data_IF_468695794501
#
_entry.id   IF_468695794501
#
_cell.length_a   1.000
_cell.length_b   1.000
_cell.length_c   1.000
_cell.angle_alpha   90.00
_cell.angle_beta   90.00
_cell.angle_gamma   90.00
#
_symmetry.space_group_name_H-M   'P 1'
#
loop_
_entity.id
_entity.type
_entity.pdbx_description
1 polymer ?
#
# COMPACT_ATOMS: atom_id res chain seq x y z
N UNK A 1 44.00 40.05 7.40
CA UNK A 1 43.04 40.60 6.63
C UNK A 1 41.63 40.69 7.52
N UNK A 2 41.39 41.71 7.81
CA UNK A 2 40.28 41.63 8.59
C UNK A 2 38.44 41.34 7.74
N UNK A 3 37.85 40.56 8.74
CA UNK A 3 36.46 40.58 7.86
C UNK A 3 35.85 41.53 8.53
N UNK A 4 35.18 42.84 7.17
CA UNK A 4 34.40 43.74 7.62
C UNK A 4 33.49 43.10 8.67
N UNK A 5 32.73 44.22 9.64
CA UNK A 5 31.60 43.96 9.91
C UNK A 5 30.22 43.66 9.29
N UNK A 6 30.16 44.18 7.91
CA UNK A 6 29.30 44.46 7.07
C UNK A 6 29.56 42.70 6.39
N UNK A 7 30.43 41.60 6.30
CA UNK A 7 30.05 40.90 5.97
C UNK A 7 30.11 39.82 6.75
N UNK A 8 30.51 39.62 7.75
CA UNK A 8 30.44 39.06 9.24
C UNK A 8 28.66 38.79 9.70
N UNK A 9 27.64 40.44 9.01
CA UNK A 9 26.26 40.75 9.41
C UNK A 9 25.68 39.75 8.21
N UNK A 10 26.28 39.76 6.86
CA UNK A 10 25.77 39.48 5.79
C UNK A 10 25.96 37.69 5.56
N UNK A 11 26.94 37.20 6.00
CA UNK A 11 27.14 35.65 6.33
C UNK A 11 26.20 35.48 7.33
N UNK A 12 25.63 36.47 8.53
CA UNK A 12 24.50 35.80 9.82
C UNK A 12 23.24 35.83 9.24
N UNK A 13 23.19 36.77 8.27
CA UNK A 13 21.60 36.84 7.43
C UNK A 13 21.74 35.70 6.46
N UNK A 14 22.40 35.51 5.65
CA UNK A 14 22.39 33.93 4.75
C UNK A 14 22.05 33.05 5.63
N UNK A 15 23.13 32.74 6.95
CA UNK A 15 22.82 31.52 7.57
C UNK A 15 21.70 31.76 8.53
N UNK A 16 20.93 32.52 8.36
CA UNK A 16 19.60 32.76 9.07
C UNK A 16 18.40 32.58 8.12
N UNK A 17 18.69 32.52 6.81
CA UNK A 17 18.08 32.66 5.98
C UNK A 17 18.17 30.96 5.48
N UNK A 18 18.78 30.13 5.66
CA UNK A 18 19.08 28.66 5.44
C UNK A 18 18.14 27.72 6.53
N UNK A 19 17.41 28.40 7.55
CA UNK A 19 16.80 27.80 8.80
C UNK A 19 15.65 27.28 7.90
N UNK A 20 15.20 25.44 8.00
CA UNK A 20 13.90 25.11 7.74
C UNK A 20 12.90 26.12 8.58
N UNK A 21 11.82 25.95 7.85
CA UNK A 21 10.62 26.50 8.78
C UNK A 21 10.53 26.32 9.82
N UNK A 22 10.21 26.20 11.04
CA UNK A 22 9.60 26.15 12.15
C UNK A 22 8.18 25.48 12.22
N UNK A 23 7.34 24.17 12.10
CA UNK A 23 5.98 24.18 11.80
C UNK A 23 6.05 23.49 12.80
N UNK A 24 4.35 23.48 13.30
CA UNK A 24 3.69 22.26 14.06
C UNK A 24 3.69 21.06 13.76
N UNK A 25 3.40 19.78 14.12
CA UNK A 25 3.14 18.64 13.67
C UNK A 25 1.91 18.63 13.09
N UNK A 26 1.56 18.99 13.12
CA UNK A 26 -0.03 19.07 12.34
C UNK A 26 0.37 19.22 10.48
N UNK A 27 1.04 20.68 10.73
CA UNK A 27 1.46 21.45 9.50
C UNK A 27 2.68 20.54 8.66
N UNK A 28 3.17 19.84 9.39
CA UNK A 28 4.27 18.91 9.13
C UNK A 28 3.65 17.56 8.00
N UNK A 29 2.63 16.99 8.60
CA UNK A 29 1.83 16.22 8.50
C UNK A 29 0.73 16.75 6.97
N UNK A 30 0.37 17.72 7.10
CA UNK A 30 0.02 17.90 5.90
C UNK A 30 1.06 18.60 4.89
N UNK A 31 1.78 19.28 5.30
CA UNK A 31 3.35 19.47 3.84
C UNK A 31 3.73 17.79 3.98
N UNK A 32 4.11 16.38 4.44
CA UNK A 32 4.60 15.78 4.33
C UNK A 32 3.37 15.05 3.12
N UNK A 33 1.95 15.12 3.49
CA UNK A 33 0.97 14.41 2.09
C UNK A 33 1.38 15.63 1.03
N UNK A 34 1.53 16.48 0.94
CA UNK A 34 1.76 17.31 0.18
C UNK A 34 3.03 16.95 -0.91
N UNK A 35 4.00 16.81 -0.45
CA UNK A 35 5.49 16.14 -1.16
C UNK A 35 4.84 15.02 -1.81
N UNK A 36 4.30 13.95 -0.89
CA UNK A 36 3.76 12.83 -1.38
C UNK A 36 2.54 12.83 -2.75
N UNK A 37 2.23 13.95 -2.83
CA UNK A 37 1.08 14.27 -3.68
C UNK A 37 -0.10 13.81 -3.67
N UNK A 38 -0.45 14.12 -2.20
CA UNK A 38 -2.12 13.63 -1.95
C UNK A 38 -3.01 14.73 -2.78
N UNK A 39 -3.49 14.04 -3.56
CA UNK A 39 -4.66 14.59 -3.98
C UNK A 39 -5.87 15.01 -3.12
N UNK A 40 -6.77 13.48 -2.62
CA UNK A 40 -7.90 13.49 -1.67
C UNK A 40 -7.48 12.99 -0.62
N UNK A 41 -7.95 13.23 0.82
CA UNK A 41 -7.56 12.85 2.05
C UNK A 41 -9.72 12.51 2.23
N UNK A 42 -10.05 11.39 2.94
CA UNK A 42 -10.72 10.99 3.40
C UNK A 42 -11.08 10.67 4.99
N UNK A 43 -12.05 11.45 5.64
CA UNK A 43 -11.86 11.35 6.72
C UNK A 43 -13.49 11.72 7.58
N UNK A 44 -13.19 11.88 9.18
CA UNK A 44 -14.18 12.13 10.14
C UNK A 44 -13.56 12.60 11.33
N UNK A 45 -13.71 14.08 11.49
CA UNK A 45 -12.87 14.71 12.82
C UNK A 45 -13.36 14.33 14.08
N UNK A 46 -12.34 14.58 14.91
CA UNK A 46 -12.49 13.85 16.22
C UNK A 46 -11.66 14.77 17.35
N UNK A 47 -11.50 14.82 18.55
CA UNK A 47 -11.01 15.77 19.53
C UNK A 47 -9.24 15.65 19.45
N UNK A 48 -8.80 14.62 18.86
CA UNK A 48 -7.38 14.13 18.87
C UNK A 48 -7.04 14.80 17.64
N UNK A 49 -7.69 14.98 16.35
CA UNK A 49 -7.05 15.29 15.36
C UNK A 49 -7.84 16.43 14.84
N UNK A 50 -8.09 17.31 16.34
CA UNK A 50 -8.40 19.07 15.36
C UNK A 50 -7.81 19.63 15.11
N UNK A 51 -6.28 19.65 15.43
CA UNK A 51 -5.39 20.77 15.06
C UNK A 51 -4.86 20.29 13.70
N UNK A 52 -4.82 18.96 13.32
CA UNK A 52 -4.93 18.24 11.75
C UNK A 52 -5.70 19.02 10.61
N UNK A 53 -7.48 19.34 11.50
CA UNK A 53 -8.05 19.48 10.70
C UNK A 53 -7.77 20.54 10.53
N UNK A 54 -7.57 21.63 11.23
CA UNK A 54 -7.10 22.77 11.18
C UNK A 54 -5.89 23.54 10.29
N UNK A 55 -5.37 22.22 10.09
CA UNK A 55 -3.74 22.65 9.42
C UNK A 55 -4.59 22.06 7.69
N UNK A 56 -5.47 21.51 7.75
CA UNK A 56 -5.64 20.77 6.47
C UNK A 56 -6.54 22.02 5.56
N UNK A 57 -7.58 22.82 7.16
CA UNK A 57 -8.30 24.16 6.00
C UNK A 57 -7.26 25.10 5.70
N UNK A 58 -6.34 25.39 6.07
CA UNK A 58 -5.24 26.45 5.89
C UNK A 58 -4.64 26.33 4.61
N UNK A 59 -4.47 24.81 4.00
CA UNK A 59 -4.11 25.01 2.47
C UNK A 59 -5.11 24.35 1.51
N UNK A 60 -4.90 24.20 0.20
CA UNK A 60 -5.64 24.60 -1.20
C UNK A 60 -4.88 23.31 -1.92
N UNK A 61 -4.02 22.84 -1.67
CA UNK A 61 -3.11 21.75 -2.69
C UNK A 61 -3.85 20.06 -2.50
N UNK A 62 -4.89 20.09 -1.64
CA UNK A 62 -5.46 18.66 -1.07
C UNK A 62 -6.85 18.31 -0.68
N UNK A 63 -7.14 18.14 -1.35
CA UNK A 63 -8.95 18.11 -0.79
C UNK A 63 -9.60 17.04 0.13
N UNK A 64 -9.91 17.91 1.30
CA UNK A 64 -10.59 16.82 2.19
C UNK A 64 -12.25 16.53 2.01
N UNK A 65 -12.60 15.19 2.18
CA UNK A 65 -13.91 14.50 1.91
C UNK A 65 -14.21 14.30 2.90
N UNK A 66 -14.91 14.96 3.74
CA UNK A 66 -15.71 14.44 4.97
C UNK A 66 -16.89 13.43 4.57
N UNK A 67 -16.61 11.98 5.45
CA UNK A 67 -17.50 11.15 5.34
C UNK A 67 -18.66 11.35 6.64
N UNK A 68 -19.41 10.79 6.71
CA UNK A 68 -19.98 9.84 7.86
C UNK A 68 -19.91 9.12 8.65
N UNK A 69 -18.76 8.32 8.54
CA UNK A 69 -18.68 6.59 9.52
C UNK A 69 -16.94 6.97 9.24
N UNK A 70 -16.09 6.37 9.61
CA UNK A 70 -14.65 6.22 9.48
C UNK A 70 -14.66 4.87 8.64
N UNK A 71 -15.32 3.87 8.66
CA UNK A 71 -15.35 2.70 7.76
C UNK A 71 -15.33 3.35 5.96
N UNK A 72 -16.18 4.06 5.93
CA UNK A 72 -16.53 4.84 4.74
C UNK A 72 -15.67 5.22 3.86
N UNK A 73 -14.71 6.03 5.21
CA UNK A 73 -13.27 6.93 4.85
C UNK A 73 -12.26 6.19 4.14
N UNK A 74 -12.39 4.86 5.13
CA UNK A 74 -11.29 3.86 4.38
C UNK A 74 -11.66 3.13 3.55
N UNK A 75 -12.74 2.88 3.02
CA UNK A 75 -12.87 2.18 1.90
C UNK A 75 -13.20 3.16 0.66
N UNK A 76 -13.78 4.52 0.46
CA UNK A 76 -13.09 5.22 -0.38
C UNK A 76 -11.69 5.40 -0.93
N UNK A 77 -10.96 5.57 0.66
CA UNK A 77 -9.58 6.03 0.21
C UNK A 77 -9.16 3.82 -0.36
N UNK A 78 -9.20 3.09 -0.05
CA UNK A 78 -9.37 1.95 -1.14
C UNK A 78 -9.74 2.06 -2.45
N UNK A 79 -10.89 2.42 -2.51
CA UNK A 79 -11.74 2.84 -3.99
C UNK A 79 -10.63 3.60 -4.60
N UNK A 80 -10.31 4.48 -4.11
CA UNK A 80 -9.34 5.63 -4.68
C UNK A 80 -8.22 5.15 -5.58
N UNK A 81 -7.78 3.63 -4.43
CA UNK A 81 -6.21 3.48 -4.77
C UNK A 81 -6.45 2.68 -6.38
N UNK A 82 -7.77 1.71 -6.11
CA UNK A 82 -7.51 0.57 -6.80
C UNK A 82 -8.01 1.48 -8.08
N UNK A 83 -8.94 2.52 -8.21
CA UNK A 83 -9.12 3.18 -9.42
C UNK A 83 -7.97 3.65 -10.37
N UNK A 84 -6.82 4.84 -9.64
CA UNK A 84 -5.74 5.24 -9.69
C UNK A 84 -4.62 4.72 -9.70
N UNK A 85 -4.88 3.79 -9.10
CA UNK A 85 -3.09 3.07 -8.83
C UNK A 85 -2.49 3.67 -7.92
N UNK A 86 -2.76 4.98 -6.98
CA UNK A 86 -2.05 6.20 -6.13
C UNK A 86 -2.31 5.65 -4.48
N UNK A 87 -1.69 5.60 -3.80
CA UNK A 87 -1.88 5.44 -2.22
C UNK A 87 -3.22 6.06 -1.57
N UNK A 88 -4.14 5.52 -1.81
CA UNK A 88 -5.48 5.98 -0.77
C UNK A 88 -5.17 6.75 0.82
N UNK A 89 -5.27 7.59 1.07
CA UNK A 89 -5.39 7.99 2.57
C UNK A 89 -6.63 8.49 2.99
N UNK A 90 -6.57 7.83 4.25
CA UNK A 90 -7.97 8.33 5.13
C UNK A 90 -7.20 8.61 6.71
N UNK A 91 -8.03 10.03 7.60
CA UNK A 91 -7.97 10.47 8.36
C UNK A 91 -9.08 10.31 9.62
N UNK A 92 -8.46 9.65 10.75
CA UNK A 92 -9.63 9.18 11.98
C UNK A 92 -8.56 9.41 12.79
N UNK A 93 -10.20 9.91 13.88
CA UNK A 93 -9.68 10.19 15.65
C UNK A 93 -9.33 9.11 15.98
N UNK A 94 -8.99 8.91 17.58
CA UNK A 94 -8.70 8.13 18.17
C UNK A 94 -9.74 7.55 18.67
N UNK A 95 -9.31 5.67 19.34
CA UNK A 95 -10.45 5.24 20.22
C UNK A 95 -11.61 4.98 18.98
N UNK A 96 -12.76 5.16 19.24
CA UNK A 96 -14.12 4.74 18.38
C UNK A 96 -13.45 5.16 16.64
N UNK A 97 -12.68 5.89 16.47
CA UNK A 97 -12.46 6.47 14.92
C UNK A 97 -11.65 5.17 14.79
N UNK A 98 -10.43 4.65 15.40
CA UNK A 98 -9.81 3.88 14.92
C UNK A 98 -10.27 2.24 14.78
N UNK A 99 -11.15 1.74 15.84
CA UNK A 99 -12.04 0.75 15.36
C UNK A 99 -13.39 0.68 14.53
N UNK A 100 -13.63 1.74 14.25
CA UNK A 100 -14.32 1.74 13.04
C UNK A 100 -13.90 1.58 12.08
N UNK A 101 -12.13 2.23 11.65
CA UNK A 101 -11.81 1.75 10.72
C UNK A 101 -11.28 0.71 9.72
N UNK A 102 -11.19 -0.23 11.13
CA UNK A 102 -11.12 -1.50 10.96
C UNK A 102 -10.82 -2.56 9.87
N UNK A 103 -12.42 -2.38 9.85
CA UNK A 103 -13.11 -3.23 8.37
C UNK A 103 -12.67 -3.36 7.43
N UNK A 104 -12.19 -2.17 6.92
CA UNK A 104 -11.49 -1.14 5.22
C UNK A 104 -10.50 -1.54 5.88
N UNK A 105 -9.52 -1.13 6.66
CA UNK A 105 -7.70 -1.48 6.46
C UNK A 105 -8.32 -3.02 6.49
N UNK A 106 -8.44 -4.09 7.35
CA UNK A 106 -8.71 -5.57 6.68
C UNK A 106 -9.14 -6.09 5.57
N UNK A 107 -9.48 -4.86 4.93
CA UNK A 107 -10.13 -5.07 3.04
C UNK A 107 -8.80 -4.89 2.76
N UNK A 108 -8.33 -3.76 2.71
CA UNK A 108 -7.49 -3.27 2.28
C UNK A 108 -5.84 -4.49 2.06
N UNK A 109 -5.90 -4.81 3.40
CA UNK A 109 -4.71 -5.73 3.40
C UNK A 109 -4.76 -6.93 3.09
N UNK A 110 -6.21 -7.48 2.87
CA UNK A 110 -6.21 -8.70 2.12
C UNK A 110 -6.25 -8.61 0.59
N UNK A 111 -6.20 -7.60 -0.27
CA UNK A 111 -6.35 -7.36 -1.15
C UNK A 111 -5.17 -6.65 -2.09
N UNK A 112 -4.02 -6.47 -0.66
CA UNK A 112 -2.97 -5.78 -1.49
C UNK A 112 -3.34 -4.26 -1.90
N UNK A 113 -4.02 -3.60 -1.13
CA UNK A 113 -4.10 -2.05 -1.55
C UNK A 113 -3.47 -1.14 -0.69
N UNK A 114 -2.62 -0.25 -1.90
CA UNK A 114 -1.66 0.79 -0.86
C UNK A 114 -2.26 1.60 -0.33
N UNK A 115 -2.25 2.14 1.15
CA UNK A 115 -3.08 3.15 2.07
C UNK A 115 -2.43 3.09 2.66
N UNK A 116 -2.83 4.38 2.97
CA UNK A 116 -1.80 5.22 4.44
C UNK A 116 -2.77 5.29 5.44
N UNK A 117 -3.32 5.05 6.54
CA UNK A 117 -4.34 5.81 7.40
C UNK A 117 -3.39 6.36 8.57
N UNK A 118 -4.26 7.64 8.19
CA UNK A 118 -3.73 8.96 9.88
C UNK A 118 -4.77 8.45 10.91
N UNK A 119 -4.34 8.30 12.07
CA UNK A 119 -5.00 7.76 13.40
C UNK A 119 -4.62 9.12 14.73
N UNK A 120 -5.30 9.59 14.71
CA UNK A 120 -5.26 10.55 16.22
C UNK A 120 -5.25 9.24 17.22
N UNK A 121 -4.27 9.90 18.28
CA UNK A 121 -4.44 9.06 19.63
C UNK A 121 -3.96 10.46 20.48
N UNK A 122 -4.47 9.39 21.93
CA UNK A 122 -4.43 10.34 23.25
C UNK A 122 -3.26 10.95 23.36
N UNK A 123 -2.56 12.08 24.03
CA UNK A 123 -1.63 12.43 24.38
C UNK A 123 -0.64 11.53 24.70
N UNK A 124 0.94 11.66 24.35
CA UNK A 124 1.90 10.70 24.71
C UNK A 124 1.94 10.04 26.20
N UNK A 125 1.41 11.40 26.93
CA UNK A 125 1.79 10.67 28.73
C UNK A 125 0.85 10.22 29.11
N UNK A 126 -0.41 9.81 28.08
CA UNK A 126 -2.11 9.09 28.47
C UNK A 126 -1.90 8.13 28.13
N UNK A 127 -0.62 7.44 26.82
CA UNK A 127 -1.04 6.04 26.52
C UNK A 127 -0.84 4.90 27.55
N UNK A 128 -1.63 4.62 27.56
CA UNK A 128 -1.63 3.17 28.38
C UNK A 128 -2.26 3.40 29.83
N UNK A 129 -2.74 4.27 30.17
CA UNK A 129 -3.60 5.00 31.15
C UNK A 129 -5.15 4.81 31.17
N UNK A 130 -6.05 4.05 30.21
CA UNK A 130 -7.58 4.21 30.03
C UNK A 130 -7.96 5.54 30.08
N UNK A 131 -7.42 6.05 29.16
CA UNK A 131 -7.55 7.90 28.86
C UNK A 131 -9.26 7.88 27.66
N UNK A 132 -9.58 8.62 28.08
CA UNK A 132 -11.25 8.49 27.32
C UNK A 132 -10.85 8.75 25.78
N UNK A 133 -11.71 8.30 24.98
CA UNK A 133 -11.35 7.30 23.98
C UNK A 133 -9.64 6.83 23.32
N UNK A 134 -9.15 6.66 24.20
CA UNK A 134 -8.51 5.48 23.81
C UNK A 134 -7.91 4.11 23.15
N UNK A 135 -7.56 3.77 22.59
CA UNK A 135 -7.39 2.33 21.88
C UNK A 135 -6.10 1.67 21.73
N UNK A 136 -5.58 0.66 22.22
CA UNK A 136 -4.30 0.27 21.31
C UNK A 136 -4.57 -0.10 19.77
N UNK A 137 -3.90 1.41 19.32
CA UNK A 137 -3.95 0.86 17.74
C UNK A 137 -3.09 0.49 16.84
N UNK A 138 -1.95 0.29 17.49
CA UNK A 138 -0.84 -0.78 16.76
C UNK A 138 -1.29 -2.18 17.36
N UNK A 139 -1.98 -2.77 18.33
CA UNK A 139 -2.22 -4.12 18.39
C UNK A 139 -3.38 -4.32 17.88
N UNK A 140 -4.52 -3.54 18.08
CA UNK A 140 -5.27 -3.86 16.93
C UNK A 140 -5.37 -3.98 15.56
N UNK A 141 -4.52 -3.05 14.78
CA UNK A 141 -4.05 -3.16 13.47
C UNK A 141 -3.16 -3.62 12.95
N UNK A 142 -2.18 -4.49 14.04
CA UNK A 142 -0.92 -5.06 13.65
C UNK A 142 -1.25 -6.46 12.76
N UNK A 143 -2.37 -7.42 13.07
CA UNK A 143 -2.66 -8.62 12.09
C UNK A 143 -2.99 -7.99 10.65
N UNK A 144 -3.76 -6.85 10.41
CA UNK A 144 -4.42 -6.14 9.08
C UNK A 144 -4.02 -5.32 8.48
N UNK A 145 -2.32 -4.74 8.76
CA UNK A 145 -1.60 -3.78 7.81
C UNK A 145 -0.20 -4.44 7.34
N UNK A 146 0.52 -3.43 6.96
CA UNK A 146 1.90 -3.98 6.80
C UNK A 146 3.30 -3.63 7.97
N UNK A 147 2.16 -2.32 7.96
CA UNK A 147 3.49 -1.62 9.60
C UNK A 147 2.44 -1.02 10.04
N UNK A 148 2.28 -0.43 10.91
CA UNK A 148 1.93 0.62 11.90
C UNK A 148 3.41 1.66 12.56
N UNK A 149 2.78 2.65 12.38
CA UNK A 149 3.73 3.66 13.48
C UNK A 149 3.07 4.35 14.50
N UNK A 150 3.69 4.62 15.79
CA UNK A 150 3.27 5.06 16.50
C UNK A 150 4.45 6.22 16.71
N UNK A 151 4.12 7.18 16.30
CA UNK A 151 4.98 8.40 16.35
C UNK A 151 4.99 9.45 17.61
N UNK A 152 6.17 9.26 18.41
CA UNK A 152 6.07 9.84 20.03
C UNK A 152 7.06 10.83 20.07
N UNK A 153 7.87 11.79 18.33
CA UNK A 153 8.50 12.71 18.58
C UNK A 153 8.17 13.14 17.55
N UNK A 154 7.83 14.89 17.50
CA UNK A 154 7.24 15.53 16.56
C UNK A 154 8.59 15.61 15.03
N UNK A 155 9.70 15.04 15.96
CA UNK A 155 11.17 14.98 14.59
C UNK A 155 11.58 14.38 14.13
N UNK A 156 10.41 13.00 14.02
CA UNK A 156 10.22 12.16 13.09
C UNK A 156 8.86 11.79 12.33
N UNK A 157 8.11 12.73 12.70
CA UNK A 157 7.07 12.77 11.63
C UNK A 157 6.82 12.75 10.62
N UNK A 158 7.69 13.94 9.83
CA UNK A 158 8.10 14.25 8.05
C UNK A 158 8.30 12.93 7.49
N UNK A 159 10.07 12.04 8.28
CA UNK A 159 10.43 10.71 7.99
C UNK A 159 9.48 9.24 8.21
N UNK A 160 8.46 9.43 8.98
CA UNK A 160 7.65 8.10 9.20
C UNK A 160 6.28 8.22 7.95
N UNK A 161 6.10 9.56 7.79
CA UNK A 161 5.46 10.19 6.79
C UNK A 161 5.96 9.35 5.19
N UNK A 162 7.28 9.51 5.11
CA UNK A 162 7.87 9.04 4.09
C UNK A 162 7.96 7.64 4.25
N UNK A 163 8.20 7.30 4.86
CA UNK A 163 8.48 5.44 5.00
C UNK A 163 7.16 5.02 5.73
N UNK A 164 6.02 5.47 5.89
CA UNK A 164 4.43 4.97 5.15
C UNK A 164 4.23 4.66 3.76
N UNK A 165 4.05 5.83 3.18
CA UNK A 165 4.06 5.93 1.89
C UNK A 165 4.95 4.84 1.20
N UNK A 166 5.93 4.80 1.14
CA UNK A 166 6.99 3.93 0.89
C UNK A 166 6.59 2.58 0.87
N UNK A 167 6.33 2.38 2.20
CA UNK A 167 6.14 0.86 2.48
C UNK A 167 4.59 0.48 1.80
N UNK A 168 3.69 0.96 2.18
CA UNK A 168 2.20 1.46 1.24
C UNK A 168 2.81 0.82 -0.24
N UNK A 169 3.59 1.26 -0.90
CA UNK A 169 3.04 0.69 -2.69
C UNK A 169 4.14 0.01 -3.09
N UNK A 170 5.42 -0.13 -2.11
CA UNK A 170 6.66 -0.92 -2.58
C UNK A 170 6.45 -2.54 -2.07
N UNK A 171 7.39 -3.43 -2.68
CA UNK A 171 6.88 -4.92 -2.55
C UNK A 171 5.31 -5.39 -2.74
N UNK A 172 4.73 -6.41 -2.42
CA UNK A 172 3.19 -6.47 -1.65
C UNK A 172 2.80 -5.06 -1.22
N UNK A 173 1.96 -4.12 -2.23
CA UNK A 173 1.38 -3.31 -1.46
C UNK A 173 0.27 -3.69 -0.27
N UNK A 174 0.07 -2.48 0.14
CA UNK A 174 -0.88 -2.54 1.43
C UNK A 174 -1.07 -1.54 2.15
N UNK A 175 -2.00 -1.34 3.45
CA UNK A 175 -2.02 -0.36 4.10
C UNK A 175 -0.99 -0.23 5.47
N UNK A 176 -0.87 0.83 5.30
CA UNK A 176 0.15 1.31 6.73
C UNK A 176 -0.57 2.23 7.81
N UNK A 177 -0.47 2.15 8.88
CA UNK A 177 -0.71 2.79 10.04
C UNK A 177 0.08 3.89 10.15
N UNK A 178 -0.62 4.90 10.56
CA UNK A 178 0.65 6.27 11.11
C UNK A 178 -0.40 6.64 12.18
N UNK A 179 -0.04 6.39 13.50
CA UNK A 179 -1.15 6.90 14.76
C UNK A 179 0.08 8.28 15.27
N UNK A 180 -0.60 9.13 15.70
CA UNK A 180 -0.48 10.12 15.95
C UNK A 180 -0.78 10.83 17.44
N UNK A 181 -0.35 10.72 18.31
CA UNK A 181 -0.55 11.71 19.87
C UNK A 181 -0.60 13.11 19.30
N UNK A 182 -2.12 13.41 20.30
CA UNK A 182 -2.06 14.73 20.44
C UNK A 182 -1.22 15.90 20.34
N UNK A 183 -0.57 15.18 21.66
CA UNK A 183 0.39 16.42 22.01
C UNK A 183 1.84 16.70 20.90
N UNK A 184 1.84 15.77 20.22
CA UNK A 184 2.65 15.77 18.87
C UNK A 184 2.18 16.77 17.57
N UNK A 185 0.58 16.45 17.02
CA UNK A 185 0.14 17.56 16.73
C UNK A 185 0.29 19.12 16.84
N UNK A 186 0.89 19.30 18.13
CA UNK A 186 1.26 20.68 18.86
C UNK A 186 2.49 21.35 18.41
N UNK A 187 3.52 20.09 18.94
CA UNK A 187 4.75 20.64 19.16
C UNK A 187 5.37 20.98 18.08
N UNK A 188 6.74 22.13 17.95
CA UNK A 188 7.09 22.47 16.71
C UNK A 188 8.21 21.79 16.33
N UNK A 189 9.12 21.85 14.87
CA UNK A 189 10.38 21.56 15.03
C UNK A 189 10.53 21.94 13.14
N UNK A 190 11.91 21.92 13.35
CA UNK A 190 12.19 22.36 11.58
C UNK A 190 11.65 21.10 10.71
N UNK A 191 11.19 21.93 9.81
CA UNK A 191 10.67 20.89 8.65
C UNK A 191 11.87 20.76 7.70
N UNK A 192 12.09 19.14 7.16
CA UNK A 192 12.66 18.71 6.33
C UNK A 192 12.32 17.31 6.19
N UNK A 193 11.65 17.67 4.57
CA UNK A 193 10.93 15.93 4.41
C UNK A 193 12.21 15.75 3.52
N UNK A 194 12.32 14.04 3.81
CA UNK A 194 13.63 13.33 3.57
C UNK A 194 13.50 13.25 1.56
N UNK A 195 14.40 13.63 0.98
CA UNK A 195 14.08 12.98 -0.06
C UNK A 195 14.37 11.39 -0.93
N UNK A 196 14.79 10.88 0.40
CA UNK A 196 15.10 9.40 -0.08
C UNK A 196 14.61 8.78 1.25
N UNK A 197 14.22 7.42 1.28
CA UNK A 197 14.10 6.51 2.27
C UNK A 197 14.98 5.58 2.54
N UNK A 198 15.40 5.14 3.69
CA UNK A 198 16.42 4.36 3.52
C UNK A 198 15.73 3.43 5.20
N UNK A 199 15.93 2.30 4.51
CA UNK A 199 15.56 0.87 5.83
C UNK A 199 16.16 -0.35 5.92
N UNK A 200 16.59 -0.42 6.99
CA UNK A 200 17.54 -1.59 6.86
C UNK A 200 16.88 -2.81 7.02
N UNK A 201 15.75 -2.97 7.41
CA UNK A 201 15.09 -4.13 7.50
C UNK A 201 13.87 -4.27 6.53
N UNK A 202 13.65 -3.53 5.62
CA UNK A 202 12.68 -3.42 4.56
C UNK A 202 13.29 -3.45 3.08
N UNK A 203 13.61 -4.47 1.96
CA UNK A 203 14.37 -4.79 1.07
C UNK A 203 13.95 -5.73 0.24
N UNK A 204 12.31 -4.74 0.04
CA UNK A 204 11.73 -5.65 -1.39
C UNK A 204 12.57 -6.40 -2.51
N UNK A 205 12.83 -7.83 -3.11
CA UNK A 205 13.47 -8.18 -4.26
C UNK A 205 12.18 -7.90 -5.64
N UNK A 206 12.80 -7.16 -5.69
CA UNK A 206 12.34 -6.89 -7.80
C UNK A 206 12.67 -7.35 -8.55
N UNK A 207 13.97 -8.20 -9.13
CA UNK A 207 14.34 -8.65 -10.00
C UNK A 207 14.04 -10.41 -9.65
N UNK A 208 13.65 -11.21 -10.73
CA UNK A 208 13.85 -12.62 -10.37
C UNK A 208 14.74 -13.07 -11.33
N UNK A 209 15.50 -14.22 -10.69
CA UNK A 209 16.44 -14.73 -10.54
C UNK A 209 17.13 -15.01 -12.05
N UNK A 210 17.94 -14.78 -13.21
CA UNK A 210 18.34 -15.46 -14.36
C UNK A 210 18.41 -16.64 -14.63
N UNK A 211 18.84 -17.58 -13.62
CA UNK A 211 19.18 -18.78 -13.89
C UNK A 211 17.46 -19.97 -13.64
N UNK A 212 16.61 -19.35 -12.57
CA UNK A 212 15.39 -19.88 -12.70
C UNK A 212 14.23 -19.27 -13.75
N UNK A 213 14.69 -18.02 -14.54
CA UNK A 213 13.54 -17.51 -15.31
C UNK A 213 14.56 -18.80 -16.48
N UNK A 214 15.46 -19.24 -16.99
CA UNK A 214 15.83 -19.93 -17.85
C UNK A 214 14.99 -21.44 -17.88
N UNK A 215 15.38 -21.90 -16.46
CA UNK A 215 14.33 -23.13 -16.20
C UNK A 215 12.79 -23.15 -16.50
N UNK A 216 12.39 -21.79 -15.84
CA UNK A 216 11.24 -21.84 -16.34
C UNK A 216 10.51 -21.44 -17.85
N UNK A 217 11.47 -20.89 -18.55
CA UNK A 217 11.40 -21.31 -19.96
C UNK A 217 11.57 -22.75 -20.75
N UNK A 218 12.47 -23.33 -20.05
CA UNK A 218 12.47 -24.36 -20.25
C UNK A 218 11.41 -25.85 -20.38
N UNK A 219 10.89 -25.46 -19.04
CA UNK A 219 9.41 -25.92 -19.19
C UNK A 219 8.09 -25.41 -20.03
N UNK A 220 8.80 -24.34 -20.25
CA UNK A 220 7.23 -23.88 -21.10
C UNK A 220 7.07 -24.40 -22.29
N UNK A 221 8.45 -24.49 -22.81
CA UNK A 221 8.58 -24.75 -23.90
C UNK A 221 8.47 -26.63 -24.18
N UNK A 222 8.46 -27.20 -23.36
CA UNK A 222 8.10 -28.67 -23.23
C UNK A 222 6.67 -29.03 -23.05
N UNK A 223 5.98 -27.73 -22.39
CA UNK A 223 4.46 -28.16 -22.20
C UNK A 223 3.93 -28.62 -23.10
N UNK A 224 2.80 -29.39 -22.87
CA UNK A 224 1.75 -29.83 -23.76
C UNK A 224 0.31 -29.03 -23.49
N UNK A 225 0.31 -29.27 -22.19
CA UNK A 225 -1.22 -28.32 -22.29
C UNK A 225 -0.79 -27.40 -20.79
N UNK A 226 -0.15 -26.39 -20.95
CA UNK A 226 0.09 -25.47 -20.80
C UNK A 226 -0.89 -23.73 -20.21
N UNK A 227 -0.84 -23.40 -19.12
CA UNK A 227 -1.82 -22.72 -18.50
C UNK A 227 -1.55 -21.09 -18.01
N UNK A 228 -2.12 -19.94 -18.21
CA UNK A 228 -1.65 -19.01 -17.94
C UNK A 228 -2.67 -18.34 -16.67
N UNK A 229 -2.01 -18.48 -15.66
CA UNK A 229 -2.66 -17.72 -14.26
C UNK A 229 -2.41 -16.28 -14.05
N UNK A 230 -3.13 -15.30 -13.88
CA UNK A 230 -2.74 -13.68 -13.96
C UNK A 230 -3.58 -13.44 -12.94
N UNK A 231 -2.80 -12.84 -11.59
CA UNK A 231 -3.83 -12.14 -10.41
C UNK A 231 -3.73 -10.76 -10.64
N UNK A 232 -4.28 -10.16 -9.47
CA UNK A 232 -3.59 -8.27 -9.12
C UNK A 232 -2.74 -8.07 -9.07
N UNK A 233 -1.54 -8.38 -8.83
CA UNK A 233 0.15 -8.33 -8.82
C UNK A 233 0.18 -7.79 -10.45
N UNK A 234 -0.63 -8.37 -11.45
CA UNK A 234 -0.28 -8.01 -12.79
C UNK A 234 -0.64 -6.45 -13.24
N UNK A 235 -1.38 -6.29 -12.49
CA UNK A 235 -2.45 -4.75 -12.57
C UNK A 235 -1.69 -4.05 -11.25
N UNK A 236 -1.49 -3.90 -10.40
CA UNK A 236 -0.21 -3.17 -9.38
C UNK A 236 0.99 -3.00 -10.06
N UNK A 237 2.13 -4.03 -10.68
CA UNK A 237 3.48 -3.72 -11.66
C UNK A 237 2.63 -3.43 -12.58
N UNK A 238 1.50 -2.66 -13.16
CA UNK A 238 1.45 -2.16 -14.63
C UNK A 238 1.78 -2.91 -15.82
N UNK A 239 1.82 -4.46 -15.64
CA UNK A 239 2.31 -5.81 -16.61
C UNK A 239 1.42 -6.22 -17.34
N UNK A 240 0.43 -5.33 -17.41
CA UNK A 240 -0.38 -6.06 -18.46
C UNK A 240 -0.11 -6.18 -20.22
N UNK A 241 0.47 -5.25 -20.54
CA UNK A 241 0.95 -5.50 -22.18
C UNK A 241 1.95 -7.00 -21.94
N UNK A 242 3.29 -6.79 -20.90
CA UNK A 242 4.14 -7.46 -20.97
C UNK A 242 3.05 -9.50 -20.33
N UNK A 243 2.19 -9.28 -20.14
CA UNK A 243 1.57 -10.28 -19.57
C UNK A 243 0.88 -10.88 -21.34
N UNK A 244 0.07 -9.99 -21.81
CA UNK A 244 -0.56 -10.30 -23.51
C UNK A 244 0.83 -10.27 -24.42
N UNK A 245 1.70 -9.49 -24.27
CA UNK A 245 3.17 -10.00 -25.10
C UNK A 245 3.55 -11.30 -24.79
N UNK A 246 3.40 -11.70 -23.94
CA UNK A 246 4.31 -13.34 -22.94
C UNK A 246 2.88 -14.33 -23.80
N UNK A 247 1.83 -14.26 -23.44
CA UNK A 247 0.12 -14.91 -24.02
C UNK A 247 0.28 -15.43 -25.47
N UNK A 248 0.35 -14.03 -26.08
CA UNK A 248 0.50 -13.88 -27.92
C UNK A 248 1.62 -14.92 -28.37
N UNK A 249 2.60 -14.86 -27.49
CA UNK A 249 4.19 -15.19 -28.24
C UNK A 249 4.06 -17.12 -28.05
N UNK A 250 3.28 -17.07 -26.85
CA UNK A 250 3.24 -18.63 -26.18
C UNK A 250 1.68 -19.11 -26.80
N UNK A 251 0.93 -18.30 -27.10
CA UNK A 251 -0.57 -19.00 -27.61
C UNK A 251 -1.13 -19.31 -26.47
N UNK A 252 -0.53 -19.64 -25.44
CA UNK A 252 -1.34 -20.18 -23.81
C UNK A 252 -2.87 -19.66 -23.87
N UNK A 253 -3.65 -20.63 -23.30
CA UNK A 253 -4.98 -20.19 -22.54
C UNK A 253 -4.46 -18.92 -21.52
N UNK A 254 -5.53 -18.60 -20.87
CA UNK A 254 -5.19 -17.27 -20.03
C UNK A 254 -6.81 -17.49 -18.87
N UNK A 255 -6.38 -17.13 -18.14
CA UNK A 255 -7.60 -16.91 -17.08
C UNK A 255 -6.77 -15.79 -15.82
N UNK A 256 -8.25 -15.01 -15.08
CA UNK A 256 -7.66 -14.13 -14.77
C UNK A 256 -8.37 -14.15 -12.88
N UNK A 257 -7.96 -14.07 -11.73
CA UNK A 257 -8.52 -14.01 -10.75
C UNK A 257 -9.33 -12.87 -10.41
N UNK A 258 -10.38 -12.78 -9.41
CA UNK A 258 -11.08 -11.44 -9.58
C UNK A 258 -10.26 -10.49 -9.16
N UNK A 259 -9.48 -10.21 -8.66
CA UNK A 259 -8.51 -9.18 -8.81
C UNK A 259 -7.46 -8.88 -9.70
N UNK A 260 -7.19 -9.73 -10.59
CA UNK A 260 -6.52 -9.59 -12.23
C UNK A 260 -7.64 -9.50 -13.41
N UNK A 261 -8.37 -9.51 -12.91
CA UNK A 261 -9.61 -9.02 -14.19
C UNK A 261 -9.12 -7.87 -14.91
N UNK A 262 -9.04 -7.92 -16.26
CA UNK A 262 -8.61 -5.98 -16.66
C UNK A 262 -7.25 -6.57 -17.11
N UNK A 263 -6.34 -7.86 -16.31
CA UNK A 263 -4.96 -7.72 -16.86
C UNK A 263 -4.74 -8.59 -18.24
N UNK A 264 -5.54 -9.00 -18.73
CA UNK A 264 -5.72 -9.82 -20.05
C UNK A 264 -7.02 -9.48 -20.84
N UNK A 265 -7.31 -9.00 -21.86
CA UNK A 265 -8.57 -8.80 -22.56
C UNK A 265 -9.70 -9.63 -22.44
N UNK A 266 -10.84 -10.11 -22.33
CA UNK A 266 -12.04 -10.63 -21.93
C UNK A 266 -11.90 -10.96 -23.67
N UNK A 267 -12.00 -10.28 -24.76
CA UNK A 267 -12.56 -10.32 -25.98
C UNK A 267 -11.54 -11.15 -26.87
N UNK A 268 -10.25 -11.79 -26.10
CA UNK A 268 -9.22 -12.03 -26.70
C UNK A 268 -10.08 -14.00 -26.70
N UNK A 269 -9.79 -14.63 -27.49
CA UNK A 269 -9.93 -16.09 -27.46
C UNK A 269 -9.26 -17.04 -26.62
N UNK A 270 -8.35 -16.41 -26.23
CA UNK A 270 -7.40 -17.34 -25.40
C UNK A 270 -7.56 -17.33 -24.12
N UNK A 271 -8.57 -16.21 -23.77
CA UNK A 271 -9.17 -15.97 -22.73
C UNK A 271 -10.06 -17.03 -21.83
N UNK A 272 -9.83 -17.35 -21.21
CA UNK A 272 -10.87 -18.58 -20.76
C UNK A 272 -11.97 -17.98 -19.48
N UNK A 273 -11.98 -16.98 -18.80
CA UNK A 273 -12.59 -16.08 -18.12
C UNK A 273 -11.78 -16.35 -16.47
N UNK A 274 -12.53 -16.08 -15.66
CA UNK A 274 -12.37 -16.34 -13.81
C UNK A 274 -12.26 -17.56 -13.63
N UNK A 275 -11.40 -18.16 -13.00
CA UNK A 275 -11.51 -19.29 -12.71
C UNK A 275 -11.74 -19.49 -10.71
N UNK A 276 -11.60 -20.41 -10.57
CA UNK A 276 -12.13 -20.47 -8.76
C UNK A 276 -13.57 -21.08 -8.75
N UNK A 277 -13.92 -20.61 -8.00
CA UNK A 277 -15.44 -20.64 -7.39
C UNK A 277 -16.89 -20.31 -7.91
N UNK A 278 -16.87 -18.84 -8.36
CA UNK A 278 -17.31 -18.40 -9.12
C UNK A 278 -16.68 -18.46 -10.70
N UNK A 279 -15.85 -19.04 -11.18
CA UNK A 279 -15.28 -18.65 -12.52
C UNK A 279 -16.06 -19.86 -13.47
N UNK A 280 -15.49 -19.67 -14.77
CA UNK A 280 -16.25 -20.40 -15.67
C UNK A 280 -16.12 -22.27 -15.86
N UNK A 281 -16.60 -23.05 -16.38
CA UNK A 281 -16.38 -24.26 -16.02
C UNK A 281 -14.75 -24.42 -17.04
N UNK A 282 -14.71 -23.54 -18.14
CA UNK A 282 -13.85 -23.84 -19.15
C UNK A 282 -11.86 -23.27 -18.39
N UNK A 283 -11.95 -22.47 -17.61
CA UNK A 283 -11.21 -22.03 -16.77
C UNK A 283 -10.61 -22.97 -15.65
N UNK A 284 -11.71 -23.65 -14.79
CA UNK A 284 -11.85 -24.74 -14.47
C UNK A 284 -11.27 -26.05 -14.10
N UNK A 285 -11.51 -26.36 -15.70
CA UNK A 285 -11.34 -27.64 -16.27
C UNK A 285 -9.86 -27.91 -17.02
N UNK A 286 -9.10 -26.53 -17.31
CA UNK A 286 -8.62 -25.97 -17.80
C UNK A 286 -6.80 -25.90 -16.51
N UNK A 287 -7.41 -25.31 -15.41
CA UNK A 287 -6.95 -25.49 -14.17
C UNK A 287 -6.25 -26.80 -13.71
N UNK A 288 -7.26 -27.77 -13.84
CA UNK A 288 -7.04 -28.88 -13.38
C UNK A 288 -6.21 -29.95 -13.88
N UNK A 289 -6.76 -29.43 -15.77
CA UNK A 289 -5.73 -30.38 -16.78
C UNK A 289 -4.46 -30.51 -17.68
N UNK A 290 -3.89 -29.00 -17.09
CA UNK A 290 -2.93 -28.14 -17.49
C UNK A 290 -1.48 -29.16 -16.64
N UNK A 291 -0.59 -29.28 -17.69
CA UNK A 291 0.97 -29.93 -17.46
C UNK A 291 1.85 -29.08 -16.71
N UNK A 292 1.86 -27.56 -17.08
CA UNK A 292 2.41 -26.64 -16.45
C UNK A 292 1.37 -25.50 -16.60
N UNK A 293 0.83 -25.35 -15.07
CA UNK A 293 0.90 -23.88 -14.46
C UNK A 293 1.55 -22.61 -14.44
N UNK A 294 1.81 -21.33 -15.22
CA UNK A 294 2.29 -19.79 -15.00
C UNK A 294 0.89 -19.55 -14.06
N UNK A 295 1.71 -19.02 -12.96
CA UNK A 295 1.15 -18.50 -12.20
C UNK A 295 1.90 -16.46 -11.97
N UNK A 296 1.24 -15.56 -12.23
CA UNK A 296 1.86 -14.39 -12.58
C UNK A 296 0.95 -13.52 -11.04
N UNK A 297 1.76 -12.89 -10.55
CA UNK A 297 1.12 -11.99 -9.69
C UNK A 297 -0.09 -12.68 -8.53
N UNK A 298 -0.64 -13.89 -8.38
CA UNK A 298 -1.86 -14.27 -7.75
C UNK A 298 -1.16 -15.48 -6.97
N UNK A 299 -2.00 -15.27 -5.56
CA UNK A 299 -1.70 -16.54 -4.64
C UNK A 299 -2.90 -17.59 -4.71
N UNK A 300 -2.54 -18.49 -4.33
CA UNK A 300 -3.78 -19.81 -4.60
C UNK A 300 -4.60 -19.79 -3.11
N UNK A 301 -5.47 -19.15 -2.76
CA UNK A 301 -6.47 -19.03 -2.09
C UNK A 301 -7.58 -19.85 -1.93
N UNK A 302 -7.95 -19.85 -1.30
CA UNK A 302 -9.11 -21.08 -1.25
C UNK A 302 -10.44 -21.14 -1.59
N UNK A 303 -10.55 -19.41 -2.25
CA UNK A 303 -12.10 -19.57 -3.68
C UNK A 303 -11.23 -20.19 -4.97
N UNK A 304 -10.10 -20.45 -5.06
CA UNK A 304 -9.49 -20.98 -5.99
C UNK A 304 -8.68 -22.38 -6.56
N UNK A 305 -8.36 -22.42 -4.93
CA UNK A 305 -8.09 -24.04 -4.48
C UNK A 305 -9.12 -25.21 -4.27
N UNK A 306 -10.19 -24.32 -3.36
CA UNK A 306 -11.30 -25.11 -2.90
C UNK A 306 -10.92 -25.77 -1.91
N UNK A 307 -11.06 -27.49 -2.41
CA UNK A 307 -10.60 -28.70 -1.36
C UNK A 307 -9.48 -29.07 -1.91
N UNK A 308 -8.09 -28.77 -1.00
CA UNK A 308 -7.18 -29.06 -1.48
C UNK A 308 -6.42 -30.60 -1.47
N UNK A 309 -7.16 -31.96 -1.36
CA UNK A 309 -7.27 -32.92 -1.67
C UNK A 309 -7.85 -33.00 -3.05
N UNK A 310 -8.15 -32.14 -3.97
CA UNK A 310 -8.83 -32.31 -5.17
C UNK A 310 -8.22 -31.53 -6.05
N UNK A 311 -7.41 -30.20 -5.73
CA UNK A 311 -7.07 -29.53 -7.03
C UNK A 311 -5.88 -29.94 -7.26
N UNK A 312 -4.59 -30.69 -6.46
CA UNK A 312 -3.37 -31.51 -7.57
C UNK A 312 -3.80 -32.88 -7.69
N UNK A 313 -4.93 -33.30 -8.14
CA UNK A 313 -4.86 -34.65 -8.42
C UNK A 313 -3.95 -35.26 -9.62
N UNK A 314 -3.75 -34.19 -10.40
CA UNK A 314 -2.60 -34.50 -11.88
C UNK A 314 -1.54 -33.81 -12.09
N UNK A 315 -0.50 -34.50 -11.78
CA UNK A 315 0.79 -34.18 -11.95
C UNK A 315 1.35 -33.18 -12.63
N UNK A 316 1.42 -31.76 -12.39
CA UNK A 316 1.66 -30.36 -12.71
C UNK A 316 2.72 -29.78 -12.06
N UNK A 317 3.89 -28.99 -12.82
CA UNK A 317 4.63 -27.98 -12.34
C UNK A 317 4.24 -27.06 -12.34
N UNK A 318 4.79 -26.27 -11.61
CA UNK A 318 3.83 -24.85 -11.50
C UNK A 318 5.27 -23.42 -11.62
N UNK A 319 5.17 -22.80 -12.56
CA UNK A 319 6.02 -21.64 -12.39
C UNK A 319 5.30 -20.72 -11.52
N UNK A 320 6.11 -19.96 -10.44
CA UNK A 320 5.53 -18.99 -9.60
C UNK A 320 5.97 -17.65 -10.27
N UNK A 321 5.55 -16.55 -10.11
CA UNK A 321 5.99 -15.32 -10.45
C UNK A 321 5.02 -14.41 -9.29
N UNK A 322 5.79 -13.89 -8.59
CA UNK A 322 5.80 -13.28 -7.50
C UNK A 322 6.42 -12.05 -6.73
N UNK A 323 6.04 -10.84 -6.45
CA UNK A 323 6.95 -10.13 -5.35
C UNK A 323 7.32 -10.44 -3.51
N UNK A 324 5.79 -11.18 -3.69
CA UNK A 324 6.50 -11.76 -1.94
C UNK A 324 6.39 -12.95 -1.73
N UNK A 325 7.53 -13.57 -1.03
CA UNK A 325 8.03 -14.43 -0.78
C UNK A 325 7.06 -15.55 -0.16
N UNK A 326 6.40 -15.08 0.35
CA UNK A 326 5.43 -15.84 1.32
C UNK A 326 4.24 -16.96 0.52
N UNK A 327 4.41 -15.88 -0.83
CA UNK A 327 3.12 -16.68 -1.75
C UNK A 327 3.61 -17.81 -2.44
N UNK A 328 5.33 -17.99 -2.43
CA UNK A 328 5.77 -19.16 -3.56
C UNK A 328 5.97 -19.98 -2.95
#
# INVERSE_FOLDING_TARGET
MEISKAELASAAAAAQSNKSPELMGAEILVRSLIEEKVEFIWGYPGGAVLYIYDALYKQDKMQHVLVRHEQAAVHAADGYARATGEVGVALVTSGPGVTNAVTGIATAYMDSIPMVIITGQVPTAAIGLDAFQECDTVGITRPIVKHNFLVKDVRDLAATMKKAFHIARSGRPGPVVVDIPKDVSVKKCAYEYPASVEMRSYNPVRKGHGGQIRKALQLLMSAKRPYVYSGGGVLLSNASQELRTLVDMLGYPCTNTLMGLGAYPATDNKFLGMLGMHGTIEANNAMQNCDVLIAIGARFDDRVIGNPKHFAQNERKIIHIDIDPSSI
#
